data_IF_013132388599
#
_entry.id   IF_013132388599
#
_cell.length_a   1.000
_cell.length_b   1.000
_cell.length_c   1.000
_cell.angle_alpha   90.00
_cell.angle_beta   90.00
_cell.angle_gamma   90.00
#
_symmetry.space_group_name_H-M   'P 1'
#
loop_
_entity.id
_entity.type
_entity.pdbx_description
1 polymer ?
#
# COMPACT_ATOMS: atom_id res chain seq x y z
N UNK A 1 5.17 -9.81 -3.08
CA UNK A 1 6.31 -11.35 -3.44
C UNK A 1 6.32 -11.74 -4.75
N UNK A 2 4.34 -11.20 -5.80
CA UNK A 2 4.32 -11.66 -6.95
C UNK A 2 5.18 -10.98 -7.81
N UNK A 3 5.13 -9.63 -7.41
CA UNK A 3 6.28 -8.12 -8.66
C UNK A 3 7.74 -8.71 -8.03
N UNK A 4 7.94 -9.14 -6.91
CA UNK A 4 9.64 -9.18 -6.59
C UNK A 4 10.17 -10.56 -7.40
N UNK A 5 9.19 -11.25 -7.60
CA UNK A 5 9.47 -12.52 -8.03
C UNK A 5 9.57 -12.35 -10.16
N UNK A 6 8.68 -11.68 -10.03
CA UNK A 6 8.74 -11.38 -12.07
C UNK A 6 9.71 -10.55 -12.00
N UNK A 7 10.12 -9.47 -11.50
CA UNK A 7 11.49 -8.48 -11.69
C UNK A 7 12.76 -9.30 -11.86
N UNK A 8 12.45 -10.40 -10.84
CA UNK A 8 13.97 -11.45 -10.50
C UNK A 8 13.75 -12.20 -11.97
N UNK A 9 12.76 -13.00 -12.37
CA UNK A 9 12.61 -13.59 -13.27
C UNK A 9 13.08 -13.03 -14.71
N UNK A 10 12.38 -11.56 -14.76
CA UNK A 10 12.61 -10.87 -15.81
C UNK A 10 14.18 -10.19 -15.78
N UNK A 11 14.40 -10.00 -15.08
CA UNK A 11 16.03 -8.86 -15.06
C UNK A 11 17.52 -9.93 -14.43
N UNK A 12 16.96 -11.24 -13.93
CA UNK A 12 17.69 -11.02 -12.84
C UNK A 12 18.53 -10.59 -11.96
N UNK A 13 18.05 -9.27 -11.70
CA UNK A 13 18.85 -8.41 -10.71
C UNK A 13 18.83 -8.27 -9.04
N UNK A 14 19.44 -9.25 -8.43
CA UNK A 14 19.01 -9.71 -7.31
C UNK A 14 19.53 -8.77 -6.11
N UNK A 15 20.47 -7.11 -6.70
CA UNK A 15 20.69 -6.43 -5.41
C UNK A 15 18.96 -5.54 -5.56
N UNK A 16 18.66 -5.00 -7.20
CA UNK A 16 17.42 -4.68 -7.17
C UNK A 16 16.00 -5.49 -6.53
N UNK A 17 15.98 -6.20 -6.49
CA UNK A 17 15.13 -7.26 -6.07
C UNK A 17 15.23 -7.45 -4.20
N UNK A 18 15.91 -7.66 -3.71
CA UNK A 18 16.81 -7.43 -1.98
C UNK A 18 16.21 -5.97 -1.83
N UNK A 19 16.44 -4.80 -2.48
CA UNK A 19 16.53 -3.58 -2.06
C UNK A 19 14.73 -3.48 -2.33
N UNK A 20 13.99 -3.88 -2.97
CA UNK A 20 12.51 -3.90 -3.12
C UNK A 20 11.76 -4.58 -2.08
N UNK A 21 12.22 -5.63 -1.79
CA UNK A 21 11.73 -6.45 -0.05
C UNK A 21 12.00 -5.68 0.74
N UNK A 22 13.27 -5.22 0.83
CA UNK A 22 13.66 -4.69 2.23
C UNK A 22 12.98 -3.04 2.36
N UNK A 23 12.33 -2.48 1.26
CA UNK A 23 11.66 -1.26 1.24
C UNK A 23 10.18 -1.71 1.69
N UNK A 24 9.54 -2.33 0.94
CA UNK A 24 8.32 -3.21 1.19
C UNK A 24 8.30 -3.42 2.21
N UNK A 25 8.71 -4.54 2.24
CA UNK A 25 8.79 -5.44 4.44
C UNK A 25 9.47 -4.25 5.15
N UNK A 26 10.15 -3.17 5.16
CA UNK A 26 10.50 -2.37 6.11
C UNK A 26 10.14 -2.03 6.99
N UNK A 27 8.53 -1.66 6.03
CA UNK A 27 7.56 -1.06 7.11
C UNK A 27 6.48 -1.67 7.90
N UNK A 28 6.85 -3.12 7.50
CA UNK A 28 6.19 -3.80 8.59
C UNK A 28 6.58 -4.62 9.51
N UNK A 29 7.47 -3.87 9.80
CA UNK A 29 8.50 -4.53 11.03
C UNK A 29 8.80 -5.67 10.76
N UNK A 30 10.28 -6.50 11.43
CA UNK A 30 10.86 -7.57 11.20
C UNK A 30 10.02 -8.20 11.95
N UNK A 31 8.81 -7.96 12.56
CA UNK A 31 8.46 -8.89 13.67
C UNK A 31 6.99 -9.86 12.95
N UNK A 32 6.32 -9.04 11.99
CA UNK A 32 5.15 -10.12 10.99
C UNK A 32 5.80 -10.61 10.45
N UNK A 33 7.08 -10.33 9.76
CA UNK A 33 7.42 -11.23 8.45
C UNK A 33 8.61 -12.68 9.50
N UNK A 34 9.06 -11.83 10.28
CA UNK A 34 9.64 -13.14 11.06
C UNK A 34 8.70 -14.55 11.79
N UNK A 35 7.89 -13.57 11.97
CA UNK A 35 6.63 -14.31 12.80
C UNK A 35 5.75 -15.54 11.56
N UNK A 36 5.94 -15.41 10.39
CA UNK A 36 5.29 -16.32 9.62
C UNK A 36 7.14 -17.13 8.89
N UNK A 37 7.90 -17.19 9.69
CA UNK A 37 9.38 -17.70 9.58
C UNK A 37 10.09 -16.92 8.16
N UNK A 38 9.70 -15.51 7.95
CA UNK A 38 10.36 -14.92 6.85
C UNK A 38 11.51 -13.78 7.38
N UNK A 39 12.77 -13.93 6.87
CA UNK A 39 13.43 -12.71 6.69
C UNK A 39 13.72 -12.34 5.56
N UNK A 40 14.56 -11.06 5.23
CA UNK A 40 14.79 -10.10 4.65
C UNK A 40 15.95 -10.79 3.66
N UNK A 41 16.07 -11.45 2.63
CA UNK A 41 17.21 -11.95 1.91
C UNK A 41 18.48 -11.07 2.27
N UNK A 42 19.88 -11.97 2.37
CA UNK A 42 20.65 -11.02 2.64
C UNK A 42 21.98 -11.48 1.06
N UNK A 43 21.41 -12.48 0.36
CA UNK A 43 21.84 -12.86 -1.01
C UNK A 43 20.94 -13.61 -1.86
N UNK A 44 21.31 -13.78 -2.85
CA UNK A 44 20.83 -14.54 -4.35
C UNK A 44 20.67 -15.80 -3.72
N UNK A 45 20.89 -17.03 -3.00
CA UNK A 45 20.45 -18.09 -2.62
C UNK A 45 19.12 -17.93 -1.65
N UNK A 46 19.29 -17.26 -0.94
CA UNK A 46 18.60 -16.43 0.64
C UNK A 46 16.91 -15.90 -0.79
N UNK A 47 16.97 -15.41 -1.58
CA UNK A 47 16.38 -14.87 -2.54
C UNK A 47 15.72 -15.55 -3.45
N UNK A 48 16.39 -16.33 -3.86
CA UNK A 48 15.62 -17.62 -4.35
C UNK A 48 14.70 -18.61 -3.28
N UNK A 49 15.11 -18.88 -2.50
CA UNK A 49 14.82 -19.72 -1.36
C UNK A 49 13.26 -19.23 -1.40
N UNK A 50 13.10 -18.13 -1.08
CA UNK A 50 12.43 -17.10 -0.47
C UNK A 50 11.02 -16.62 -1.48
N UNK A 51 11.23 -16.98 -2.45
CA UNK A 51 10.70 -16.40 -3.91
C UNK A 51 10.11 -17.85 -4.36
N UNK A 52 10.85 -18.99 -4.05
CA UNK A 52 10.08 -20.23 -4.79
C UNK A 52 9.76 -20.78 -3.62
N UNK A 53 9.94 -20.15 -2.15
CA UNK A 53 9.23 -20.92 -1.03
C UNK A 53 7.84 -21.83 -1.25
N UNK A 54 7.65 -22.75 -1.27
CA UNK A 54 6.37 -23.42 -2.01
C UNK A 54 4.79 -22.68 -1.11
N UNK A 55 4.80 -22.09 -0.18
CA UNK A 55 3.11 -21.47 0.17
C UNK A 55 3.54 -20.07 -0.43
N UNK A 56 5.00 -19.51 -0.84
CA UNK A 56 4.85 -17.84 -1.47
C UNK A 56 4.42 -18.40 -2.93
N UNK A 57 5.28 -19.57 -3.49
CA UNK A 57 4.36 -20.43 -5.35
C UNK A 57 3.20 -20.56 -4.86
N UNK A 58 2.64 -21.38 -4.09
CA UNK A 58 1.39 -20.87 -4.03
C UNK A 58 0.31 -20.01 -4.06
N UNK A 59 0.57 -19.16 -3.25
CA UNK A 59 -0.16 -17.93 -3.25
C UNK A 59 -0.30 -17.09 -4.01
N UNK A 60 1.70 -17.10 -5.13
CA UNK A 60 1.55 -16.73 -6.17
C UNK A 60 0.53 -17.21 -7.28
N UNK A 61 0.55 -18.50 -7.43
CA UNK A 61 -0.73 -19.42 -8.26
C UNK A 61 -1.64 -18.67 -8.00
N UNK A 62 -2.03 -18.50 -7.51
CA UNK A 62 -3.75 -18.38 -6.50
C UNK A 62 -3.58 -16.91 -6.67
N UNK A 63 -3.39 -16.03 -6.68
CA UNK A 63 -3.39 -14.37 -7.28
C UNK A 63 -2.98 -14.53 -8.92
N UNK A 64 -2.65 -15.59 -9.88
CA UNK A 64 -2.42 -15.54 -11.06
C UNK A 64 -4.13 -15.89 -11.21
N UNK A 65 -4.70 -17.07 -10.69
CA UNK A 65 -5.53 -17.10 -11.02
C UNK A 65 -6.98 -16.31 -11.31
N UNK A 66 -6.59 -14.84 -10.67
CA UNK A 66 -7.71 -13.96 -10.49
C UNK A 66 -7.77 -13.29 -12.07
N UNK A 67 -6.67 -13.73 -12.85
CA UNK A 67 -6.72 -13.09 -14.12
C UNK A 67 -7.21 -14.00 -15.33
N UNK A 68 -8.01 -15.29 -14.75
CA UNK A 68 -8.20 -16.08 -15.88
C UNK A 68 -9.72 -16.05 -15.70
N UNK A 69 -10.65 -15.48 -15.08
CA UNK A 69 -12.19 -15.31 -14.69
C UNK A 69 -12.47 -14.15 -14.72
N UNK A 70 -11.84 -13.00 -15.52
CA UNK A 70 -11.60 -11.40 -15.68
C UNK A 70 -13.39 -11.52 -16.31
N UNK A 71 -14.19 -12.15 -16.98
CA UNK A 71 -15.60 -12.20 -17.43
C UNK A 71 -16.26 -12.96 -16.77
N UNK A 72 -16.33 -12.95 -15.42
CA UNK A 72 -16.88 -13.54 -14.39
C UNK A 72 -17.18 -12.42 -13.23
N UNK A 73 -16.46 -11.35 -13.31
CA UNK A 73 -16.55 -10.07 -12.30
C UNK A 73 -16.16 -9.32 -12.59
N UNK A 74 -16.68 -7.90 -12.10
CA UNK A 74 -17.47 -6.65 -12.49
C UNK A 74 -16.15 -5.99 -11.81
N UNK A 75 -15.36 -6.25 -11.29
CA UNK A 75 -14.03 -5.19 -10.62
C UNK A 75 -12.90 -6.12 -10.24
N UNK A 76 -12.15 -5.88 -9.92
CA UNK A 76 -10.75 -6.60 -9.39
C UNK A 76 -10.93 -5.44 -7.91
N UNK A 77 -10.85 -6.65 -6.93
CA UNK A 77 -10.70 -6.27 -5.63
C UNK A 77 -9.50 -6.06 -4.90
N UNK A 78 -8.99 -4.91 -4.50
CA UNK A 78 -7.54 -5.26 -3.66
C UNK A 78 -8.03 -4.87 -2.27
N UNK A 79 -6.89 -5.26 -1.45
CA UNK A 79 -6.83 -5.50 0.08
C UNK A 79 -5.12 -4.58 0.51
N UNK A 80 -4.74 -3.95 0.73
CA UNK A 80 -3.63 -3.44 1.07
C UNK A 80 -3.75 -2.52 1.81
N UNK A 81 -2.50 -2.86 2.79
CA UNK A 81 -2.27 -2.56 4.14
C UNK A 81 -0.85 -1.72 4.56
N UNK A 82 -0.42 -1.57 3.28
CA UNK A 82 1.69 -1.02 2.86
C UNK A 82 1.40 0.70 2.66
N UNK A 83 2.70 0.60 2.36
CA UNK A 83 2.80 1.89 2.02
C UNK A 83 2.24 2.59 1.10
N UNK A 84 1.92 3.85 0.56
CA UNK A 84 1.43 4.93 -0.19
C UNK A 84 2.33 4.50 -1.33
N UNK A 85 3.83 4.63 -1.44
CA UNK A 85 4.55 4.32 -2.28
C UNK A 85 4.47 3.40 -3.29
N UNK A 86 4.32 2.31 -2.41
CA UNK A 86 4.33 1.24 -3.07
C UNK A 86 2.99 0.93 -4.16
N UNK A 87 1.71 1.16 -3.91
CA UNK A 87 0.57 1.44 -4.33
C UNK A 87 0.13 1.69 -5.76
N UNK A 88 1.19 2.48 -6.63
CA UNK A 88 1.37 2.77 -7.61
C UNK A 88 2.08 1.58 -8.44
N UNK A 89 3.15 0.44 -7.82
CA UNK A 89 3.51 -0.29 -8.39
C UNK A 89 2.61 -1.87 -8.82
N UNK A 90 2.16 -1.58 -7.42
CA UNK A 90 0.83 -2.60 -7.27
C UNK A 90 -0.27 -2.58 -8.14
N UNK A 91 -1.22 -1.20 -8.77
CA UNK A 91 -1.81 -1.00 -9.63
C UNK A 91 -1.46 -1.21 -11.10
N UNK A 92 -0.35 -0.71 -11.34
CA UNK A 92 0.67 -1.08 -12.68
C UNK A 92 0.40 -2.66 -12.87
N UNK A 93 0.65 -3.25 -11.87
CA UNK A 93 0.90 -4.60 -12.09
C UNK A 93 -0.34 -5.57 -12.29
N UNK A 94 -1.05 -4.86 -11.37
CA UNK A 94 -2.44 -5.48 -11.92
C UNK A 94 -3.25 -5.22 -13.26
N UNK A 95 -2.93 -3.82 -13.28
CA UNK A 95 -3.39 -3.41 -15.16
C UNK A 95 -2.73 -4.16 -16.31
N UNK A 96 -1.33 -4.47 -15.77
CA UNK A 96 -0.96 -5.16 -16.93
C UNK A 96 -1.32 -6.77 -17.25
N UNK A 97 -1.06 -7.21 -15.78
CA UNK A 97 -2.10 -8.36 -15.87
C UNK A 97 -3.34 -8.72 -16.24
N UNK A 98 -4.32 -7.95 -15.97
CA UNK A 98 -5.54 -7.87 -16.58
C UNK A 98 -5.29 -7.55 -18.34
N UNK A 99 -4.38 -6.86 -18.75
CA UNK A 99 -4.62 -6.44 -19.88
C UNK A 99 -4.00 -7.78 -20.67
N UNK A 100 -3.13 -8.54 -20.53
CA UNK A 100 -2.07 -9.76 -20.88
C UNK A 100 -3.39 -10.65 -21.43
N UNK A 101 -4.53 -10.90 -20.28
CA UNK A 101 -4.99 -11.51 -20.09
C UNK A 101 -6.52 -11.32 -21.25
N UNK A 102 -6.38 -10.00 -21.60
CA UNK A 102 -7.67 -9.26 -22.49
C UNK A 102 -8.83 -8.40 -21.40
N UNK A 103 -8.66 -8.38 -20.49
CA UNK A 103 -9.55 -7.69 -19.40
C UNK A 103 -9.05 -6.46 -18.87
N UNK A 104 -10.05 -5.52 -18.39
CA UNK A 104 -9.97 -4.37 -18.37
C UNK A 104 -10.62 -4.02 -17.31
N UNK A 105 -11.17 -4.35 -15.99
CA UNK A 105 -11.96 -4.36 -14.75
C UNK A 105 -11.24 -3.10 -14.38
N UNK A 106 -12.33 -2.49 -13.72
CA UNK A 106 -11.99 -1.27 -12.47
C UNK A 106 -11.43 -1.94 -11.28
N UNK A 107 -10.20 -1.17 -10.94
CA UNK A 107 -9.51 -1.52 -9.25
C UNK A 107 -10.61 -0.83 -8.62
N UNK A 108 -10.96 -1.85 -7.47
CA UNK A 108 -11.62 -1.09 -6.32
C UNK A 108 -10.89 -1.74 -5.02
N UNK A 109 -10.28 -1.27 -3.97
CA UNK A 109 -10.29 -0.74 -3.02
C UNK A 109 -10.69 -1.65 -2.05
N UNK A 110 -11.26 -2.59 -1.73
CA UNK A 110 -12.16 -2.53 -0.51
C UNK A 110 -11.51 -2.79 0.79
N UNK A 111 -10.44 -3.19 1.36
CA UNK A 111 -9.61 -2.96 2.31
C UNK A 111 -8.26 -2.07 1.99
N UNK A 112 -8.06 -0.76 2.50
CA UNK A 112 -6.91 0.23 2.40
C UNK A 112 -6.78 0.44 3.76
N UNK A 113 -5.44 0.64 4.30
CA UNK A 113 -5.38 1.43 5.44
C UNK A 113 -3.89 1.19 5.57
N UNK A 114 -3.27 1.22 6.95
CA UNK A 114 -1.95 1.24 6.87
C UNK A 114 -1.79 0.11 8.45
N UNK A 115 -1.20 -0.64 7.81
CA UNK A 115 -0.31 -1.66 9.03
C UNK A 115 1.06 -1.19 9.79
N UNK A 116 1.06 -1.37 11.07
CA UNK A 116 1.96 -0.27 11.86
C UNK A 116 2.31 -1.58 12.92
N UNK A 117 3.60 -2.54 12.31
CA UNK A 117 3.81 -3.47 13.77
C UNK A 117 4.55 -2.61 14.35
N UNK A 118 4.69 -3.11 15.96
CA UNK A 118 6.02 -2.86 16.77
C UNK A 118 6.91 -3.44 16.38
N UNK A 119 8.31 -2.74 16.50
CA UNK A 119 10.00 -3.86 16.93
C UNK A 119 10.48 -3.44 17.86
N UNK A 120 10.49 -5.22 18.46
CA UNK A 120 10.71 -5.51 19.82
C UNK A 120 12.01 -4.76 20.19
N UNK A 121 13.09 -4.20 19.28
CA UNK A 121 14.64 -3.95 19.57
C UNK A 121 14.60 -2.67 19.84
N UNK A 122 13.56 -2.00 20.34
CA UNK A 122 13.25 -0.66 20.76
C UNK A 122 13.99 0.52 20.40
N UNK A 123 14.27 0.42 18.94
CA UNK A 123 14.83 1.47 18.21
C UNK A 123 13.79 1.82 17.35
N UNK A 124 13.70 3.75 17.72
CA UNK A 124 12.73 4.50 16.53
C UNK A 124 13.00 4.20 14.79
N UNK A 125 12.17 4.34 14.12
CA UNK A 125 10.77 4.55 14.66
C UNK A 125 9.74 3.94 14.11
N UNK A 126 9.84 2.63 14.74
CA UNK A 126 8.73 1.85 14.54
C UNK A 126 7.92 1.97 15.75
N UNK A 127 7.38 2.64 16.50
CA UNK A 127 6.31 2.70 17.60
C UNK A 127 5.10 3.88 16.40
N UNK A 128 4.09 3.43 16.81
CA UNK A 128 2.85 4.20 16.21
C UNK A 128 2.77 5.91 16.99
N UNK A 129 3.16 6.63 15.65
CA UNK A 129 3.27 8.14 15.82
C UNK A 129 1.83 8.34 15.23
N UNK A 130 0.99 8.99 15.83
CA UNK A 130 -0.49 9.68 15.40
C UNK A 130 -0.18 10.51 14.50
N UNK A 131 0.70 11.42 14.48
CA UNK A 131 1.01 12.44 13.04
C UNK A 131 1.64 11.92 12.15
N UNK A 132 2.26 11.13 11.94
CA UNK A 132 2.81 9.95 11.08
C UNK A 132 1.77 9.48 10.25
N UNK A 133 0.70 8.70 10.97
CA UNK A 133 -0.41 7.97 10.46
C UNK A 133 -1.18 9.37 10.02
N UNK A 134 -0.99 10.05 10.61
CA UNK A 134 -2.60 11.52 9.48
C UNK A 134 -1.81 11.59 8.03
N UNK A 135 -0.32 11.94 8.28
CA UNK A 135 0.47 11.80 7.08
C UNK A 135 0.13 11.03 5.94
N UNK A 136 0.64 9.82 6.50
CA UNK A 136 0.40 8.80 5.58
C UNK A 136 -0.58 8.18 5.42
N UNK A 137 -2.21 8.51 5.80
CA UNK A 137 -3.33 8.13 5.72
C UNK A 137 -3.66 9.69 4.14
N UNK A 138 -2.97 10.41 4.63
CA UNK A 138 -3.49 11.48 3.56
C UNK A 138 -3.09 10.95 2.08
N UNK A 139 -1.51 10.73 1.93
CA UNK A 139 -1.13 10.20 0.77
C UNK A 139 -1.34 8.82 0.14
N UNK A 140 -1.95 8.01 0.92
CA UNK A 140 -2.55 6.45 0.43
C UNK A 140 -3.81 7.08 -0.31
N UNK A 141 -4.70 7.91 0.51
CA UNK A 141 -5.85 8.30 -0.31
C UNK A 141 -5.74 9.33 -1.58
N UNK A 142 -5.27 9.99 -1.52
CA UNK A 142 -4.60 11.01 -2.48
C UNK A 142 -3.63 9.50 -3.75
N UNK A 143 -3.50 8.81 -3.54
CA UNK A 143 -2.49 8.13 -4.50
C UNK A 143 -3.70 6.99 -4.74
N UNK A 144 -4.31 6.21 -3.91
CA UNK A 144 -5.31 5.99 -4.28
C UNK A 144 -6.32 6.44 -5.51
N UNK A 145 -6.57 8.14 -5.25
CA UNK A 145 -7.53 8.31 -5.97
C UNK A 145 -6.64 8.62 -7.28
N UNK A 146 -5.69 9.27 -7.07
CA UNK A 146 -4.42 9.46 -8.38
C UNK A 146 -4.15 8.24 -9.26
N UNK A 147 -4.40 7.38 -8.65
CA UNK A 147 -4.09 6.11 -9.69
C UNK A 147 -5.64 5.85 -10.17
N UNK A 148 -6.54 6.32 -9.62
CA UNK A 148 -8.07 6.19 -10.72
C UNK A 148 -8.61 4.52 -10.12
N UNK A 149 -7.95 5.14 -8.85
CA UNK A 149 -9.14 3.44 -8.47
C UNK A 149 -10.71 3.96 -7.88
N UNK A 150 -11.73 3.18 -8.89
CA UNK A 150 -12.64 3.79 -8.34
C UNK A 150 -13.86 3.63 -7.31
N UNK A 151 -13.36 2.71 -6.33
CA UNK A 151 -13.81 2.50 -5.07
C UNK A 151 -13.13 2.27 -3.57
N UNK A 152 -12.59 2.98 -2.97
CA UNK A 152 -11.64 3.06 -1.52
C UNK A 152 -12.43 2.90 -0.59
N UNK A 153 -12.04 1.79 0.64
CA UNK A 153 -12.67 2.41 1.62
C UNK A 153 -11.87 2.01 2.81
N UNK A 154 -11.19 2.83 3.45
CA UNK A 154 -10.13 3.00 4.53
C UNK A 154 -10.89 2.21 5.36
N UNK A 155 -9.80 1.03 6.24
CA UNK A 155 -10.22 0.18 7.15
C UNK A 155 -9.17 0.28 7.89
N UNK A 156 -9.09 -0.04 9.32
CA UNK A 156 -10.53 0.47 9.83
C UNK A 156 -10.79 1.60 10.24
N UNK A 157 -12.37 1.85 10.81
CA UNK A 157 -12.61 2.71 10.99
C UNK A 157 -12.32 3.10 12.32
N UNK A 158 -12.74 1.77 13.60
CA UNK A 158 -12.52 1.71 14.81
C UNK A 158 -11.65 1.01 15.19
N UNK A 159 -10.83 1.16 16.14
CA UNK A 159 -9.86 0.10 16.66
C UNK A 159 -10.80 -1.22 17.54
N UNK A 160 -10.73 -1.99 16.72
CA UNK A 160 -12.13 -3.47 17.13
C UNK A 160 -10.72 -4.18 17.45
N UNK A 161 -9.84 -4.41 17.14
CA UNK A 161 -8.79 -4.92 17.48
C UNK A 161 -8.22 -4.75 19.26
N UNK A 162 -8.17 -3.47 19.60
CA UNK A 162 -8.08 -3.07 20.94
C UNK A 162 -9.46 -3.33 21.99
N UNK A 163 -10.49 -2.99 21.08
CA UNK A 163 -11.83 -3.25 21.56
C UNK A 163 -12.11 -4.75 22.13
N UNK A 164 -11.26 -5.53 21.47
CA UNK A 164 -11.45 -6.68 21.89
C UNK A 164 -10.26 -7.24 22.77
N UNK A 165 -9.07 -6.66 23.17
CA UNK A 165 -8.17 -6.91 24.05
C UNK A 165 -6.94 -7.26 23.00
N UNK A 166 -6.93 -7.37 21.50
CA UNK A 166 -5.81 -7.16 20.41
C UNK A 166 -4.98 -6.21 20.84
N UNK A 167 -3.63 -6.35 20.26
CA UNK A 167 -2.74 -5.38 19.67
C UNK A 167 -3.12 -5.02 18.24
N UNK A 168 -3.12 -3.59 18.36
CA UNK A 168 -3.91 -2.61 16.94
C UNK A 168 -2.60 -2.93 16.42
N UNK A 169 -2.72 -3.53 14.83
CA UNK A 169 -1.78 -3.48 14.17
C UNK A 169 -2.31 -2.73 12.78
N UNK A 170 -3.60 -2.55 12.94
CA UNK A 170 -4.16 -2.39 11.33
C UNK A 170 -4.48 -0.76 12.27
N UNK A 171 -3.90 0.25 12.06
CA UNK A 171 -4.54 1.24 13.16
C UNK A 171 -5.67 2.44 12.53
N UNK A 172 -6.45 2.73 13.17
CA UNK A 172 -7.94 2.76 13.02
C UNK A 172 -7.97 4.63 12.91
N UNK A 173 -8.56 4.96 12.32
CA UNK A 173 -9.05 6.39 12.09
C UNK A 173 -9.14 6.48 13.71
N UNK A 174 -10.35 5.87 14.23
CA UNK A 174 -10.97 6.00 15.68
C UNK A 174 -10.30 5.20 16.78
N UNK A 175 -10.20 5.73 17.92
CA UNK A 175 -9.38 4.93 19.04
C UNK A 175 -10.62 3.78 19.65
N UNK A 176 -10.30 2.80 20.00
CA UNK A 176 -11.34 1.88 20.99
C UNK A 176 -12.60 2.32 22.48
N UNK A 177 -11.89 3.93 22.98
CA UNK A 177 -12.45 4.72 23.37
C UNK A 177 -13.56 5.79 22.86
N UNK A 178 -13.87 5.71 21.54
CA UNK A 178 -14.11 6.30 20.39
C UNK A 178 -13.41 7.88 20.10
N UNK A 179 -12.49 8.16 20.82
CA UNK A 179 -11.34 8.97 20.50
C UNK A 179 -11.41 9.24 19.06
N UNK A 180 -11.65 10.27 18.64
CA UNK A 180 -10.98 10.64 17.14
C UNK A 180 -9.41 10.93 17.08
N UNK A 181 -8.64 10.17 15.92
CA UNK A 181 -7.41 10.53 15.84
C UNK A 181 -6.71 11.39 14.85
N UNK A 182 -5.79 11.91 14.86
CA UNK A 182 -5.47 13.23 13.80
C UNK A 182 -5.94 12.79 12.33
N UNK A 183 -5.63 11.41 12.00
CA UNK A 183 -5.65 10.22 10.55
C UNK A 183 -6.84 10.23 10.32
N UNK A 184 -7.97 10.40 11.47
CA UNK A 184 -9.62 11.43 11.21
C UNK A 184 -9.67 12.12 10.77
N UNK A 185 -9.26 13.27 10.64
CA UNK A 185 -9.36 14.70 10.10
C UNK A 185 -8.50 14.72 9.24
N UNK A 186 -7.02 13.79 8.89
CA UNK A 186 -6.44 13.45 7.63
C UNK A 186 -7.28 13.23 6.33
N UNK A 187 -8.10 12.27 7.01
CA UNK A 187 -8.78 11.07 5.80
C UNK A 187 -10.20 12.20 5.36
N UNK A 188 -10.46 13.15 6.06
CA UNK A 188 -11.83 13.95 5.92
C UNK A 188 -11.04 14.62 5.01
N UNK A 189 -10.17 15.46 5.12
CA UNK A 189 -9.50 16.53 4.23
C UNK A 189 -9.34 15.93 2.99
N UNK A 190 -8.35 14.83 3.04
CA UNK A 190 -8.13 14.38 1.83
C UNK A 190 -9.16 13.48 0.42
N UNK A 191 -10.35 13.36 1.19
CA UNK A 191 -11.62 12.87 0.78
C UNK A 191 -12.14 14.42 -0.17
N UNK A 192 -11.73 15.28 1.28
CA UNK A 192 -12.96 16.28 0.60
C UNK A 192 -12.00 17.33 -0.72
N UNK A 193 -11.09 17.07 -0.51
CA UNK A 193 -10.06 17.81 -1.96
C UNK A 193 -10.37 16.78 -2.98
N UNK A 194 -10.59 15.35 -2.59
CA UNK A 194 -10.54 14.80 -4.44
C UNK A 194 -11.74 14.54 -4.72
N UNK A 195 -12.79 14.98 -4.07
CA UNK A 195 -14.04 14.83 -4.15
C UNK A 195 -14.79 15.68 -4.84
N UNK A 196 -15.75 15.03 -6.42
CA UNK A 196 -15.97 15.38 -7.21
C UNK A 196 -14.99 15.57 -8.45
N UNK A 197 -13.99 15.34 -8.32
CA UNK A 197 -12.58 15.51 -9.44
C UNK A 197 -12.68 14.21 -10.66
N UNK A 198 -12.90 14.33 -11.54
CA UNK A 198 -12.93 13.21 -12.32
C UNK A 198 -12.02 12.60 -13.24
N UNK A 199 -10.91 13.73 -13.22
CA UNK A 199 -9.36 13.44 -13.31
C UNK A 199 -8.43 13.47 -12.69
N UNK A 200 -7.48 12.98 -12.61
CA UNK A 200 -6.30 12.33 -11.87
C UNK A 200 -5.18 12.27 -12.96
N UNK A 201 -3.44 12.52 -13.09
CA UNK A 201 -2.89 12.50 -13.37
C UNK A 201 -1.49 11.73 -12.15
N UNK A 202 -0.39 11.82 -12.53
CA UNK A 202 0.73 11.86 -11.47
C UNK A 202 1.33 13.07 -12.18
N UNK A 203 2.43 13.65 -11.74
CA UNK A 203 2.86 14.85 -11.89
C UNK A 203 4.60 14.46 -11.10
N UNK A 204 5.48 15.22 -11.62
CA UNK A 204 6.98 15.00 -11.39
C UNK A 204 7.33 16.61 -10.84
N UNK A 205 6.69 16.57 -9.46
CA UNK A 205 7.84 17.87 -9.15
C UNK A 205 8.75 18.18 -8.58
N UNK A 206 9.57 16.79 -8.79
CA UNK A 206 11.14 17.26 -8.63
C UNK A 206 11.75 15.71 -8.14
N UNK A 207 12.89 16.00 -7.45
CA UNK A 207 13.45 14.55 -7.18
C UNK A 207 12.80 14.91 -5.71
N UNK A 208 12.75 13.13 -5.41
CA UNK A 208 12.13 13.06 -3.77
C UNK A 208 10.67 13.72 -3.36
N UNK A 209 10.19 13.99 -4.35
CA UNK A 209 9.20 14.51 -3.86
C UNK A 209 7.84 13.52 -5.37
N UNK A 210 6.87 13.46 -4.71
CA UNK A 210 5.26 12.49 -5.77
C UNK A 210 4.26 13.72 -5.62
N UNK A 211 3.34 13.31 -6.48
CA UNK A 211 1.93 14.39 -6.64
C UNK A 211 1.18 14.01 -7.98
N UNK A 212 -0.05 14.41 -7.48
CA UNK A 212 -0.89 14.21 -8.50
C UNK A 212 -1.41 15.85 -8.61
N UNK A 213 -1.99 15.83 -10.03
CA UNK A 213 -2.89 16.72 -10.45
C UNK A 213 -4.36 16.45 -10.77
N UNK A 214 -5.42 16.77 -9.64
CA UNK A 214 -6.80 16.57 -10.04
C UNK A 214 -7.70 17.41 -10.47
N UNK A 215 -7.85 17.61 -11.89
CA UNK A 215 -8.42 19.18 -12.51
C UNK A 215 -7.74 20.20 -12.18
N UNK A 216 -6.94 20.32 -11.85
CA UNK A 216 -6.17 21.59 -11.55
C UNK A 216 -5.75 22.04 -9.93
N UNK A 217 -5.96 20.85 -9.56
CA UNK A 217 -5.61 21.17 -7.84
C UNK A 217 -4.38 19.83 -7.55
N UNK A 218 -3.60 20.66 -7.33
CA UNK A 218 -1.92 19.54 -7.12
C UNK A 218 -1.48 19.46 -5.66
N UNK A 219 -1.64 18.06 -5.65
CA UNK A 219 -1.42 17.38 -4.15
C UNK A 219 0.03 17.12 -4.46
N UNK A 220 1.41 17.69 -3.69
CA UNK A 220 2.36 17.03 -3.64
C UNK A 220 2.72 16.95 -2.25
N UNK A 221 4.19 16.01 -2.04
CA UNK A 221 4.20 15.21 -1.32
C UNK A 221 5.27 15.01 -0.86
N UNK A 222 6.83 14.95 0.07
CA UNK A 222 7.95 14.60 0.32
C UNK A 222 7.44 13.03 1.07
N UNK A 223 8.71 12.35 1.55
CA UNK A 223 8.51 10.90 2.11
C UNK A 223 8.14 11.12 3.57
N UNK A 224 8.78 12.17 4.26
CA UNK A 224 8.66 12.98 5.34
C UNK A 224 7.47 13.99 5.46
N UNK A 225 7.45 14.66 4.66
CA UNK A 225 6.89 16.02 4.50
C UNK A 225 5.05 15.67 4.42
N UNK A 226 4.60 16.72 4.78
CA UNK A 226 2.52 16.60 4.74
C UNK A 226 2.72 16.92 2.89
N UNK A 227 0.90 16.63 3.01
CA UNK A 227 1.00 17.20 1.57
C UNK A 227 0.08 18.61 1.51
N UNK A 228 1.23 18.82 0.67
CA UNK A 228 1.30 20.21 -0.12
C UNK A 228 -0.25 20.30 -0.52
N UNK A 229 -0.98 21.94 -0.90
CA UNK A 229 -2.25 21.72 -1.59
C UNK A 229 -2.01 22.79 -2.39
N UNK A 230 -1.70 23.01 -4.16
CA UNK A 230 -1.43 24.15 -4.85
C UNK A 230 -2.33 23.99 -6.06
N UNK A 231 -3.22 25.21 -6.61
CA UNK A 231 -4.15 25.16 -7.59
C UNK A 231 -5.19 25.31 -7.26
N UNK A 232 -6.43 25.75 -7.69
CA UNK A 232 -7.98 25.52 -7.76
C UNK A 232 -9.22 24.53 -8.65
#
# INVERSE_FOLDING_TARGET
>A
MAIAREDYEATGDVPATIAWLTDYFGQRGSRYWQSQGWTVPANQAELEALLYDPAIDAAYQVMLQHFIVLDLVDAYQLHYYESWKHLPRVIEWIRSKMQVAGGRLPIEAWELGYAWYDDPAGTPPHGYDEATHARDVAKLLATAAGEGLSRTHYLPYWSNEVAHGKEEVHWALVASDYTPRQALSAFQTAIGLTAGRRHARRIDPGPGWWGYDFDGLELTWTETGDVVVTGN
#
